data_IF_166617713515
#
_entry.id   IF_166617713515
#
_cell.length_a   1.000
_cell.length_b   1.000
_cell.length_c   1.000
_cell.angle_alpha   90.00
_cell.angle_beta   90.00
_cell.angle_gamma   90.00
#
_symmetry.space_group_name_H-M   'P 1'
#
loop_
_entity.id
_entity.type
_entity.pdbx_description
1 polymer ?
#
# COMPACT_ATOMS: atom_id res chain seq x y z
N UNK A 1 9.07 -15.99 18.45
CA UNK A 1 7.58 -16.49 18.82
C UNK A 1 7.35 -16.84 19.72
N UNK A 2 5.84 -16.60 20.77
CA UNK A 2 5.28 -17.03 21.86
C UNK A 2 4.55 -18.06 21.92
N UNK A 3 4.24 -18.97 22.05
CA UNK A 3 2.48 -19.89 22.45
C UNK A 3 1.99 -19.39 23.98
N UNK A 4 0.89 -19.01 23.80
CA UNK A 4 0.52 -19.36 25.41
C UNK A 4 -0.38 -20.16 25.73
N UNK A 5 -0.69 -20.98 26.56
CA UNK A 5 -2.36 -21.87 26.49
C UNK A 5 -2.92 -21.78 27.82
N UNK A 6 -4.40 -21.73 28.11
CA UNK A 6 -5.42 -21.08 28.70
C UNK A 6 -6.63 -22.08 28.59
N UNK A 7 -6.10 -23.05 29.00
CA UNK A 7 -6.90 -24.50 29.17
C UNK A 7 -7.65 -24.49 30.56
N UNK A 8 -8.47 -24.01 30.56
CA UNK A 8 -9.36 -24.50 32.19
C UNK A 8 -10.76 -25.74 31.82
N UNK A 9 -10.85 -26.73 32.82
CA UNK A 9 -11.72 -27.83 32.72
C UNK A 9 -12.99 -27.22 33.15
N UNK A 10 -14.35 -27.41 32.40
CA UNK A 10 -15.60 -26.71 32.66
C UNK A 10 -16.12 -27.36 33.82
N UNK A 11 -15.38 -27.89 34.94
CA UNK A 11 -16.04 -29.16 36.06
C UNK A 11 -15.39 -28.55 37.36
N UNK A 12 -14.55 -27.37 37.51
CA UNK A 12 -13.94 -27.02 38.53
C UNK A 12 -14.15 -25.18 39.18
N UNK A 13 -14.38 -25.01 40.06
CA UNK A 13 -14.23 -23.39 40.54
C UNK A 13 -12.67 -22.91 40.66
N UNK A 14 -12.60 -22.06 39.59
CA UNK A 14 -10.98 -21.75 39.72
C UNK A 14 -11.15 -20.10 40.43
N UNK A 15 -9.93 -19.99 41.21
CA UNK A 15 -9.76 -18.88 41.84
C UNK A 15 -9.44 -17.77 40.93
N UNK A 16 -9.75 -16.44 41.28
CA UNK A 16 -9.02 -15.32 40.06
C UNK A 16 -7.91 -15.30 40.38
N UNK A 17 -7.14 -15.59 39.09
CA UNK A 17 -5.41 -15.25 39.10
C UNK A 17 -5.57 -13.79 39.36
N UNK A 18 -5.23 -13.06 40.22
CA UNK A 18 -4.75 -11.91 40.77
C UNK A 18 -3.57 -11.54 41.04
N UNK A 19 -2.37 -12.47 41.74
CA UNK A 19 -1.55 -12.39 42.35
C UNK A 19 -0.50 -11.87 41.58
N UNK A 20 0.44 -11.06 42.23
CA UNK A 20 1.37 -10.02 41.32
C UNK A 20 2.08 -10.68 40.58
N UNK A 21 3.16 -12.16 41.40
CA UNK A 21 3.60 -13.23 40.87
C UNK A 21 2.86 -13.78 39.41
N UNK A 22 1.82 -14.09 39.18
CA UNK A 22 1.31 -14.13 38.06
C UNK A 22 1.26 -12.44 36.77
N UNK A 23 1.23 -11.50 36.91
CA UNK A 23 1.51 -10.22 36.54
C UNK A 23 2.85 -10.82 35.95
N UNK A 24 3.67 -10.50 37.04
CA UNK A 24 5.17 -10.86 36.69
C UNK A 24 5.29 -11.80 35.43
N UNK A 25 4.58 -13.47 35.87
CA UNK A 25 4.82 -14.25 34.48
C UNK A 25 4.34 -13.79 33.18
N UNK A 26 3.18 -13.13 33.48
CA UNK A 26 2.81 -12.75 31.81
C UNK A 26 3.14 -11.47 31.10
N UNK A 27 3.67 -10.49 31.90
CA UNK A 27 4.75 -9.52 31.54
C UNK A 27 5.76 -9.88 30.58
N UNK A 28 6.51 -11.34 31.28
CA UNK A 28 7.57 -11.88 30.72
C UNK A 28 7.68 -12.24 29.70
N UNK A 29 6.28 -13.49 29.51
CA UNK A 29 6.05 -14.20 28.20
C UNK A 29 5.41 -13.27 26.87
N UNK A 30 4.91 -12.08 27.32
CA UNK A 30 4.29 -10.74 26.88
C UNK A 30 5.26 -9.69 26.48
N UNK A 31 6.73 -9.78 26.99
CA UNK A 31 7.95 -9.16 26.29
C UNK A 31 8.82 -9.70 25.38
N UNK A 32 8.98 -11.22 25.98
CA UNK A 32 9.92 -11.74 25.57
C UNK A 32 9.47 -12.16 24.10
N UNK A 33 8.48 -12.16 23.48
CA UNK A 33 7.88 -12.23 22.16
C UNK A 33 8.08 -11.33 21.24
N UNK A 34 9.25 -11.81 20.47
CA UNK A 34 10.25 -11.05 19.18
C UNK A 34 8.88 -10.31 18.05
N UNK A 35 8.54 -11.11 18.04
CA UNK A 35 6.84 -10.82 16.60
C UNK A 35 5.98 -11.20 16.62
N UNK A 36 5.68 -12.25 17.62
CA UNK A 36 4.05 -12.81 17.56
C UNK A 36 3.98 -13.73 18.93
N UNK A 37 3.00 -12.89 19.41
CA UNK A 37 2.06 -14.05 20.43
C UNK A 37 0.66 -14.87 20.13
N UNK A 38 1.26 -16.43 20.07
CA UNK A 38 -0.37 -17.03 19.85
C UNK A 38 -1.12 -17.34 21.18
N UNK A 39 -1.90 -17.41 21.37
CA UNK A 39 -2.87 -17.54 22.69
C UNK A 39 -3.59 -18.65 22.19
N UNK A 40 -3.40 -19.72 22.70
CA UNK A 40 -4.85 -20.85 23.09
C UNK A 40 -5.92 -20.47 23.80
N UNK A 41 -6.98 -20.89 23.61
CA UNK A 41 -7.96 -20.80 24.86
C UNK A 41 -8.95 -21.77 24.61
N UNK A 42 -9.32 -22.35 26.39
CA UNK A 42 -10.80 -22.77 26.10
C UNK A 42 -11.75 -22.20 26.71
N UNK A 43 -11.71 -21.29 27.34
CA UNK A 43 -12.79 -20.44 27.65
C UNK A 43 -13.05 -18.93 27.33
N UNK A 44 -14.25 -18.32 27.60
CA UNK A 44 -14.50 -16.94 27.24
C UNK A 44 -14.27 -16.31 28.34
N UNK A 45 -14.03 -15.26 27.98
CA UNK A 45 -14.35 -13.82 28.55
C UNK A 45 -15.43 -13.50 29.54
N UNK A 46 -16.43 -14.32 29.54
CA UNK A 46 -17.81 -14.37 30.50
C UNK A 46 -17.34 -15.52 31.45
N UNK A 47 -17.01 -16.77 31.31
CA UNK A 47 -16.43 -17.65 32.37
C UNK A 47 -15.23 -16.85 33.35
N UNK A 48 -14.87 -16.22 32.79
CA UNK A 48 -14.06 -15.49 34.27
C UNK A 48 -14.66 -14.20 35.04
N UNK A 49 -13.77 -14.39 36.12
CA UNK A 49 -14.49 -13.07 36.83
C UNK A 49 -13.74 -11.65 36.47
N UNK A 50 -14.39 -10.67 36.67
CA UNK A 50 -13.82 -8.86 35.89
C UNK A 50 -12.72 -8.85 36.50
N UNK A 51 -12.00 -8.90 37.42
CA UNK A 51 -10.61 -8.60 38.19
C UNK A 51 -9.92 -10.24 37.75
N UNK A 52 -10.19 -10.79 37.44
CA UNK A 52 -9.13 -11.54 36.63
C UNK A 52 -7.64 -11.46 35.61
N UNK A 53 -6.44 -11.83 35.89
CA UNK A 53 -6.03 -11.23 34.80
C UNK A 53 -6.06 -12.06 33.66
N UNK A 54 -6.28 -13.39 33.82
CA UNK A 54 -6.31 -14.12 32.10
C UNK A 54 -7.55 -13.19 31.06
N UNK A 55 -8.85 -12.88 32.15
CA UNK A 55 -9.71 -12.13 31.69
C UNK A 55 -9.34 -10.58 30.79
N UNK A 56 -8.47 -10.41 31.30
CA UNK A 56 -8.08 -9.25 31.09
C UNK A 56 -6.99 -9.69 29.89
N UNK A 57 -5.93 -10.38 29.69
CA UNK A 57 -5.69 -10.95 28.45
C UNK A 57 -6.19 -11.12 27.05
N UNK A 58 -7.69 -12.38 27.82
CA UNK A 58 -8.44 -12.96 26.30
C UNK A 58 -8.47 -11.32 25.65
N UNK A 59 -9.38 -10.55 26.77
CA UNK A 59 -10.00 -9.25 26.35
C UNK A 59 -8.98 -8.29 25.62
N UNK A 60 -7.42 -8.41 25.43
CA UNK A 60 -6.02 -8.03 24.73
C UNK A 60 -6.21 -8.67 23.59
N UNK A 61 -6.61 -10.23 23.41
CA UNK A 61 -6.24 -10.69 22.18
C UNK A 61 -7.21 -10.48 21.15
N UNK A 62 -8.97 -10.41 21.84
CA UNK A 62 -9.90 -10.86 21.24
C UNK A 62 -10.27 -9.29 20.46
N UNK A 63 -10.20 -8.52 21.54
CA UNK A 63 -10.16 -6.99 21.06
C UNK A 63 -8.70 -6.33 20.71
N UNK A 64 -7.91 -6.45 19.96
CA UNK A 64 -6.57 -6.29 18.80
C UNK A 64 -6.81 -4.78 18.79
N UNK A 65 -6.72 -3.78 19.49
CA UNK A 65 -7.12 -2.50 19.81
C UNK A 65 -8.36 -2.10 20.31
N UNK A 66 -9.07 -2.13 21.61
CA UNK A 66 -10.44 -1.12 21.60
C UNK A 66 -11.06 -0.25 21.46
N UNK A 67 -10.16 0.83 20.36
CA UNK A 67 -10.37 2.42 20.40
C UNK A 67 -10.59 2.84 19.52
N UNK A 68 -10.60 1.76 17.99
CA UNK A 68 -10.99 2.56 16.69
C UNK A 68 -12.29 2.56 16.91
N UNK A 69 -12.10 3.93 16.46
CA UNK A 69 -14.00 4.68 16.30
C UNK A 69 -14.80 3.49 15.43
N UNK A 70 -15.65 2.89 16.34
CA UNK A 70 -16.50 2.03 15.62
C UNK A 70 -17.68 2.99 14.76
N UNK A 71 -18.68 3.48 13.50
CA UNK A 71 -19.10 3.95 12.88
C UNK A 71 -20.15 4.89 13.42
N UNK A 72 -20.73 4.49 14.66
CA UNK A 72 -21.83 4.88 15.74
C UNK A 72 -21.41 6.58 16.59
N UNK A 73 -19.61 6.37 16.88
CA UNK A 73 -19.19 7.22 17.49
C UNK A 73 -18.75 8.76 16.34
N UNK A 74 -18.31 8.43 15.36
CA UNK A 74 -18.46 9.52 14.03
C UNK A 74 -19.43 9.84 13.80
N UNK A 75 -20.42 9.59 13.60
CA UNK A 75 -22.22 10.19 13.39
C UNK A 75 -22.66 11.10 14.39
N UNK A 76 -22.09 10.53 15.63
CA UNK A 76 -22.62 11.12 17.00
C UNK A 76 -21.66 12.53 16.95
N UNK A 77 -20.44 12.38 16.73
CA UNK A 77 -19.36 13.38 17.02
C UNK A 77 -19.62 14.55 15.60
N UNK A 78 -19.86 14.14 14.60
CA UNK A 78 -20.25 14.88 13.32
C UNK A 78 -22.22 16.03 13.70
N UNK A 79 -22.72 15.55 14.23
CA UNK A 79 -23.94 16.01 14.88
C UNK A 79 -23.60 16.85 16.11
N UNK A 80 -22.81 16.87 16.58
CA UNK A 80 -22.23 17.73 17.89
C UNK A 80 -21.65 18.97 17.60
N UNK A 81 -20.41 18.34 16.40
CA UNK A 81 -19.94 19.50 15.64
C UNK A 81 -20.75 20.39 14.64
N UNK A 82 -22.03 20.05 14.38
CA UNK A 82 -22.94 21.20 13.41
C UNK A 82 -23.90 21.53 14.51
N UNK A 83 -23.33 21.61 16.02
CA UNK A 83 -24.26 22.32 16.93
C UNK A 83 -23.66 23.73 17.21
N UNK A 84 -24.49 24.82 16.87
CA UNK A 84 -23.97 26.27 16.77
C UNK A 84 -25.19 26.73 18.04
N UNK A 85 -24.49 27.55 18.84
CA UNK A 85 -23.08 28.11 19.53
C UNK A 85 -22.18 26.94 19.62
N UNK A 86 -20.80 27.02 19.37
CA UNK A 86 -19.92 25.97 19.92
C UNK A 86 -18.82 26.90 20.82
N UNK A 87 -18.71 27.15 22.34
CA UNK A 87 -17.99 27.72 23.23
C UNK A 87 -16.91 26.87 23.23
N UNK A 88 -15.71 27.82 24.21
CA UNK A 88 -14.46 27.11 24.58
C UNK A 88 -15.40 26.34 25.33
N UNK A 89 -14.65 24.93 25.70
CA UNK A 89 -15.47 23.95 26.92
C UNK A 89 -15.98 23.46 27.04
N UNK A 90 -16.83 23.23 25.79
CA UNK A 90 -18.27 23.12 25.74
C UNK A 90 -17.80 21.70 24.37
N UNK A 91 -16.54 21.47 23.69
CA UNK A 91 -16.42 20.16 23.09
C UNK A 91 -16.98 19.02 23.54
N UNK A 92 -17.02 17.98 22.84
CA UNK A 92 -17.45 16.64 23.41
C UNK A 92 -15.94 16.02 24.16
N UNK A 93 -16.14 15.70 24.92
CA UNK A 93 -15.02 14.25 25.04
C UNK A 93 -14.81 13.19 24.50
N UNK A 94 -13.58 12.69 24.33
CA UNK A 94 -12.77 13.15 25.53
C UNK A 94 -11.65 14.26 24.82
N UNK A 95 -12.09 15.21 23.74
CA UNK A 95 -11.29 16.56 23.58
C UNK A 95 -10.81 17.49 24.45
N UNK A 96 -10.08 18.00 24.57
CA UNK A 96 -9.55 19.50 24.74
C UNK A 96 -10.01 20.45 24.05
N UNK A 97 -10.08 20.55 22.84
CA UNK A 97 -10.47 21.80 22.02
C UNK A 97 -11.36 21.38 20.99
N UNK A 98 -12.09 22.46 20.32
CA UNK A 98 -12.97 22.41 19.34
C UNK A 98 -11.96 22.20 18.14
N UNK A 99 -10.90 22.79 18.19
CA UNK A 99 -9.71 22.53 17.01
C UNK A 99 -9.42 21.18 16.68
N UNK A 100 -8.80 20.23 17.87
CA UNK A 100 -9.34 18.86 17.66
C UNK A 100 -10.11 17.91 17.04
N UNK A 101 -11.64 18.11 17.37
CA UNK A 101 -12.36 17.89 17.08
C UNK A 101 -12.59 17.82 15.80
N UNK A 102 -12.36 19.08 14.98
CA UNK A 102 -12.62 19.66 14.15
C UNK A 102 -11.29 18.82 12.73
N UNK A 103 -10.04 18.61 13.23
CA UNK A 103 -8.56 17.91 12.75
C UNK A 103 -8.94 16.68 12.69
N UNK A 104 -9.65 15.69 13.98
CA UNK A 104 -10.30 13.91 13.78
C UNK A 104 -11.55 14.35 12.74
N UNK A 105 -12.36 15.10 12.75
CA UNK A 105 -13.79 15.39 12.00
C UNK A 105 -12.96 14.80 10.52
N UNK A 106 -12.27 15.76 10.05
CA UNK A 106 -11.73 15.89 8.75
C UNK A 106 -10.57 14.60 8.39
N UNK A 107 -10.43 14.20 9.67
CA UNK A 107 -9.48 12.88 9.20
C UNK A 107 -10.89 11.34 9.06
N UNK A 108 -11.42 11.45 9.81
CA UNK A 108 -12.86 10.35 9.73
C UNK A 108 -13.05 10.55 8.61
N UNK A 109 -13.80 11.86 8.06
CA UNK A 109 -14.64 12.23 6.84
C UNK A 109 -13.81 11.42 5.46
N UNK A 110 -12.33 11.34 5.82
CA UNK A 110 -11.34 10.94 4.70
C UNK A 110 -11.27 9.02 5.17
N UNK A 111 -12.14 8.74 5.97
CA UNK A 111 -11.69 7.22 6.71
C UNK A 111 -10.64 6.48 7.28
N UNK A 112 -9.71 7.46 7.98
CA UNK A 112 -9.09 6.77 8.80
C UNK A 112 -9.26 6.53 10.09
N UNK A 113 -8.49 5.83 10.53
CA UNK A 113 -8.73 5.42 11.98
C UNK A 113 -7.98 6.60 12.65
N UNK A 114 -8.68 7.42 14.01
CA UNK A 114 -8.37 8.43 14.60
C UNK A 114 -8.46 7.68 16.23
N UNK A 115 -8.01 8.38 17.31
CA UNK A 115 -7.98 8.09 18.40
C UNK A 115 -7.46 9.81 18.99
N UNK A 116 -8.48 10.13 19.90
CA UNK A 116 -8.09 11.01 21.11
C UNK A 116 -7.37 10.79 21.97
N UNK A 117 -6.38 11.56 22.34
CA UNK A 117 -6.08 11.59 23.79
C UNK A 117 -5.37 10.52 24.20
N UNK A 118 -4.55 9.96 22.74
CA UNK A 118 -3.61 8.93 23.19
C UNK A 118 -2.47 8.67 24.64
N UNK A 119 -2.56 7.96 25.40
CA UNK A 119 -1.73 8.16 26.11
C UNK A 119 -0.61 6.77 25.79
N UNK A 120 0.89 7.26 25.86
CA UNK A 120 1.86 6.42 25.88
C UNK A 120 2.98 6.56 27.08
N UNK A 121 3.75 5.55 27.61
CA UNK A 121 4.72 5.63 28.33
C UNK A 121 4.26 7.06 29.19
N UNK A 122 3.13 7.23 29.80
CA UNK A 122 2.94 8.83 30.72
C UNK A 122 2.88 10.06 29.76
N UNK A 123 3.51 9.98 28.34
CA UNK A 123 2.79 11.27 27.82
C UNK A 123 1.36 11.32 26.60
N UNK A 124 0.42 12.17 26.88
CA UNK A 124 -0.70 11.91 26.34
C UNK A 124 -0.57 12.94 24.88
N UNK A 125 -0.57 12.08 23.74
CA UNK A 125 -0.69 12.78 22.32
C UNK A 125 -2.22 13.21 22.39
N UNK A 126 -2.55 14.21 21.60
CA UNK A 126 -3.82 14.69 21.19
C UNK A 126 -4.60 14.03 20.50
N UNK A 127 -3.99 13.45 19.33
CA UNK A 127 -4.44 12.62 18.16
C UNK A 127 -3.21 11.63 17.46
N UNK A 128 -3.91 10.23 17.47
CA UNK A 128 -3.25 8.95 16.98
C UNK A 128 -3.79 8.56 15.65
N UNK A 129 -3.26 8.39 14.71
CA UNK A 129 -3.99 7.93 13.51
C UNK A 129 -3.42 6.37 12.81
N UNK A 130 -4.05 5.42 13.32
CA UNK A 130 -3.39 4.21 13.17
C UNK A 130 -4.04 3.53 11.94
N UNK A 131 -3.02 2.80 11.21
CA UNK A 131 -3.49 2.01 10.08
C UNK A 131 -2.17 1.09 9.82
N UNK A 132 -3.02 -0.34 10.42
CA UNK A 132 -2.24 -1.66 9.89
C UNK A 132 -1.36 -1.88 11.65
N UNK A 133 -0.22 -1.99 11.30
CA UNK A 133 0.94 -1.74 12.16
C UNK A 133 1.39 -0.43 12.94
N UNK A 134 1.31 0.33 12.17
CA UNK A 134 1.48 2.06 11.71
C UNK A 134 0.99 2.91 13.02
N UNK A 135 1.87 3.89 13.11
CA UNK A 135 0.73 5.21 14.23
C UNK A 135 1.64 6.36 14.14
N UNK A 136 0.82 7.28 13.42
CA UNK A 136 1.16 8.92 13.43
C UNK A 136 0.92 9.33 14.85
N UNK A 137 1.27 10.51 15.34
CA UNK A 137 1.09 11.08 16.44
C UNK A 137 0.68 12.54 15.73
N UNK A 138 -0.41 13.25 15.86
CA UNK A 138 -0.85 14.41 15.44
C UNK A 138 -1.24 14.93 16.64
N UNK A 139 -0.28 16.34 17.10
CA UNK A 139 -0.40 17.17 18.00
C UNK A 139 -1.48 18.61 17.27
N UNK A 140 -1.78 19.30 18.51
CA UNK A 140 -2.84 20.10 17.64
C UNK A 140 -2.77 21.51 18.44
N UNK A 141 -1.56 21.61 18.11
CA UNK A 141 -0.93 23.05 19.13
C UNK A 141 -2.01 23.97 18.77
N UNK A 142 -2.75 24.26 19.59
CA UNK A 142 -3.50 26.05 20.00
C UNK A 142 -2.59 27.27 20.42
N UNK A 143 -2.96 28.39 20.60
CA UNK A 143 -2.62 29.26 20.94
C UNK A 143 -1.96 29.67 22.20
N UNK A 144 -2.47 28.60 23.08
CA UNK A 144 -1.66 28.48 24.37
C UNK A 144 -0.74 28.34 24.60
N UNK A 145 0.69 29.44 24.79
CA UNK A 145 1.75 28.64 25.27
C UNK A 145 2.17 28.72 26.78
N UNK A 146 2.22 27.32 26.73
CA UNK A 146 2.57 26.94 27.73
C UNK A 146 3.78 27.10 28.85
N UNK A 147 4.28 27.85 28.46
CA UNK A 147 6.02 28.31 29.46
C UNK A 147 7.18 27.79 28.88
N UNK A 148 8.62 27.97 29.70
CA UNK A 148 9.57 27.20 29.10
C UNK A 148 9.49 26.30 29.97
N UNK A 149 8.97 25.65 30.86
CA UNK A 149 10.05 24.66 31.81
C UNK A 149 8.72 23.75 31.38
N UNK A 150 7.83 23.29 31.23
CA UNK A 150 7.15 22.79 30.64
C UNK A 150 7.35 22.20 29.39
N UNK A 151 8.00 23.34 28.34
CA UNK A 151 8.68 22.90 26.84
C UNK A 151 9.40 21.95 26.88
N UNK A 152 10.67 22.35 28.04
CA UNK A 152 11.99 21.56 28.14
C UNK A 152 11.73 19.77 27.83
N UNK A 153 10.15 19.27 29.27
CA UNK A 153 9.89 17.89 29.31
C UNK A 153 9.06 17.39 28.39
N UNK A 154 8.40 18.29 27.34
CA UNK A 154 7.58 17.90 26.62
C UNK A 154 8.46 17.42 25.39
N UNK A 155 9.35 18.44 25.18
CA UNK A 155 10.59 17.90 23.98
C UNK A 155 11.40 17.12 24.04
N UNK A 156 11.80 16.74 25.55
CA UNK A 156 12.32 15.47 26.26
C UNK A 156 11.42 14.26 25.95
N UNK A 157 10.17 14.19 26.15
CA UNK A 157 9.56 13.34 26.01
C UNK A 157 8.83 13.03 24.71
N UNK A 158 8.92 13.91 23.49
CA UNK A 158 8.66 13.40 22.12
C UNK A 158 9.86 13.21 21.65
N UNK A 159 11.51 13.47 21.90
CA UNK A 159 12.22 12.83 21.40
C UNK A 159 12.57 11.43 22.08
N UNK A 160 11.99 11.09 23.31
CA UNK A 160 12.14 9.27 23.74
C UNK A 160 11.27 8.48 22.50
N UNK A 161 9.59 9.22 22.36
CA UNK A 161 8.83 8.71 21.70
C UNK A 161 9.18 8.37 19.86
N UNK A 162 10.00 9.47 19.65
CA UNK A 162 10.94 9.67 18.47
C UNK A 162 11.44 8.45 17.93
N UNK A 163 12.97 7.99 19.36
CA UNK A 163 13.52 7.03 19.43
C UNK A 163 12.76 5.69 19.64
N UNK A 164 11.45 5.30 19.85
CA UNK A 164 10.94 4.44 20.05
C UNK A 164 9.99 4.57 18.73
N UNK A 165 10.59 5.06 17.44
CA UNK A 165 9.40 4.83 16.50
C UNK A 165 7.86 5.40 16.11
N UNK A 166 7.88 6.47 16.97
CA UNK A 166 6.81 7.51 16.36
C UNK A 166 6.93 8.73 15.67
N UNK A 167 6.35 9.08 14.88
CA UNK A 167 6.40 10.40 13.80
C UNK A 167 5.35 11.31 14.71
N UNK A 168 5.73 12.60 14.36
CA UNK A 168 4.65 13.44 15.08
C UNK A 168 4.64 14.36 13.92
N UNK A 169 3.24 15.12 13.72
CA UNK A 169 3.07 15.89 13.32
C UNK A 169 2.33 16.93 14.03
N UNK A 170 3.18 18.30 13.73
CA UNK A 170 2.38 19.41 14.24
C UNK A 170 1.28 20.38 13.85
N UNK A 171 0.09 20.89 14.08
CA UNK A 171 -0.92 21.38 13.63
C UNK A 171 -1.33 22.67 14.23
N UNK A 172 -0.72 23.89 13.63
CA UNK A 172 -1.05 25.05 14.43
C UNK A 172 -2.41 25.58 14.24
N UNK A 173 -3.55 25.79 14.87
CA UNK A 173 -4.90 26.21 15.10
C UNK A 173 -5.12 27.19 14.02
N UNK A 174 -4.03 28.61 14.26
CA UNK A 174 -4.20 29.44 12.95
C UNK A 174 -3.44 29.30 11.95
N UNK A 175 -3.19 28.13 11.40
CA UNK A 175 -2.72 27.57 9.89
C UNK A 175 -3.53 26.59 9.67
N UNK A 176 -4.44 25.64 10.51
CA UNK A 176 -5.92 25.33 9.82
C UNK A 176 -6.84 26.03 9.86
N UNK A 177 -6.96 27.20 10.55
CA UNK A 177 -8.36 27.61 10.18
C UNK A 177 -7.50 28.19 8.99
N UNK A 178 -6.77 29.15 8.65
CA UNK A 178 -6.22 29.80 7.10
C UNK A 178 -6.23 28.69 5.94
N UNK A 179 -5.86 27.43 5.52
CA UNK A 179 -5.56 26.57 5.07
C UNK A 179 -6.24 25.02 5.50
N UNK A 180 -7.41 24.67 5.71
CA UNK A 180 -7.80 23.17 5.97
C UNK A 180 -7.13 22.48 5.41
N UNK A 181 -7.91 22.43 3.73
CA UNK A 181 -7.22 21.48 2.68
C UNK A 181 -5.44 21.26 2.80
N UNK A 182 -4.51 22.28 2.71
CA UNK A 182 -3.22 22.20 3.13
C UNK A 182 -2.86 21.15 4.07
N UNK A 183 -3.23 21.97 5.25
CA UNK A 183 -2.79 21.45 6.72
C UNK A 183 -2.99 19.94 6.65
N UNK A 184 -4.70 19.50 6.68
CA UNK A 184 -4.78 17.84 6.54
C UNK A 184 -4.03 17.18 5.60
N UNK A 185 -3.98 17.80 4.41
CA UNK A 185 -2.64 17.35 3.36
C UNK A 185 -1.18 16.92 3.58
N UNK A 186 -0.51 17.77 4.59
CA UNK A 186 0.56 17.69 5.45
C UNK A 186 0.24 16.19 6.45
N UNK A 187 -0.65 16.08 7.24
CA UNK A 187 -1.12 14.81 7.78
C UNK A 187 -1.28 13.75 7.15
N UNK A 188 -1.98 13.68 5.98
CA UNK A 188 -2.15 12.80 4.79
C UNK A 188 -0.65 12.44 3.83
N UNK A 189 0.35 12.92 3.78
CA UNK A 189 1.56 12.92 3.44
C UNK A 189 2.13 12.44 4.46
N UNK A 190 2.22 12.74 5.79
CA UNK A 190 2.89 11.64 7.10
C UNK A 190 1.94 10.13 6.88
N UNK A 191 0.78 10.39 6.79
CA UNK A 191 0.34 8.65 6.51
C UNK A 191 0.71 8.03 5.68
N UNK A 192 0.61 8.79 4.60
CA UNK A 192 1.22 7.80 3.41
C UNK A 192 2.41 7.92 3.36
N UNK A 193 3.50 8.31 4.23
CA UNK A 193 4.50 8.64 4.68
C UNK A 193 4.50 7.20 5.42
N UNK A 194 4.11 6.86 6.77
CA UNK A 194 3.86 5.92 7.28
C UNK A 194 3.40 4.37 6.96
N UNK A 195 2.57 4.37 5.34
CA UNK A 195 1.76 3.94 4.97
C UNK A 195 0.06 3.36 5.48
N UNK A 196 0.00 4.45 6.54
CA UNK A 196 -1.51 4.38 6.92
C UNK A 196 -2.09 5.24 6.25
N UNK A 197 -3.51 4.73 5.69
CA UNK A 197 -3.79 4.15 4.80
C UNK A 197 -5.68 4.27 5.35
N UNK A 198 -6.69 4.89 4.70
CA UNK A 198 -8.10 5.03 4.84
C UNK A 198 -8.60 3.45 4.77
N UNK A 199 -9.40 2.89 5.97
CA UNK A 199 -9.88 1.89 5.49
C UNK A 199 -11.09 1.26 4.54
N UNK A 200 -11.36 1.84 4.22
CA UNK A 200 -11.79 1.47 2.46
C UNK A 200 -10.53 1.34 1.23
N UNK A 201 -9.42 1.49 1.85
CA UNK A 201 -8.67 1.06 1.05
C UNK A 201 -7.18 0.53 1.92
N UNK A 202 -7.66 -0.29 2.04
CA UNK A 202 -7.01 -1.21 3.07
C UNK A 202 -6.53 -2.52 1.41
N UNK A 203 -5.47 -2.34 1.36
CA UNK A 203 -4.29 -3.50 1.05
C UNK A 203 -4.20 -4.93 1.38
N UNK A 204 -5.88 -5.63 1.58
CA UNK A 204 -5.38 -6.84 2.05
C UNK A 204 -4.42 -7.90 1.47
N UNK A 205 -3.77 -8.61 2.23
CA UNK A 205 -2.79 -9.27 1.72
C UNK A 205 -3.47 -10.16 0.41
N UNK A 206 -2.73 -10.31 -0.86
CA UNK A 206 -3.19 -10.65 -1.94
C UNK A 206 -3.76 -12.06 -1.50
N UNK A 207 -4.95 -11.57 -2.18
CA UNK A 207 -6.08 -13.32 -2.22
C UNK A 207 -5.11 -14.14 -2.51
N UNK A 208 -5.09 -14.81 -1.81
CA UNK A 208 -4.14 -16.23 -2.11
C UNK A 208 -5.63 -17.44 -3.17
N UNK A 209 -5.45 -17.21 -4.12
CA UNK A 209 -6.49 -17.85 -4.92
C UNK A 209 -5.77 -19.35 -4.35
N UNK A 210 -6.74 -19.87 -3.24
CA UNK A 210 -6.95 -21.46 -3.11
C UNK A 210 -7.05 -21.71 -4.23
N UNK A 211 -5.62 -22.76 -4.69
CA UNK A 211 -5.58 -23.71 -5.26
C UNK A 211 -5.96 -24.71 -5.65
N UNK A 212 -7.25 -25.08 -5.57
CA UNK A 212 -7.94 -26.29 -5.52
C UNK A 212 -6.67 -27.50 -5.98
N UNK A 213 -5.97 -28.85 -4.72
CA UNK A 213 -5.20 -29.69 -5.42
C UNK A 213 -5.84 -30.33 -6.56
N UNK A 214 -5.35 -30.27 -7.88
CA UNK A 214 -5.79 -31.01 -8.87
C UNK A 214 -5.65 -32.49 -7.93
N UNK A 215 -6.45 -33.61 -8.35
CA UNK A 215 -6.49 -34.99 -8.56
C UNK A 215 -4.85 -35.58 -9.26
N UNK A 216 -4.57 -36.92 -8.96
CA UNK A 216 -3.34 -37.10 -9.84
C UNK A 216 -3.48 -38.06 -10.29
N UNK A 217 -3.58 -37.40 -12.01
CA UNK A 217 -3.93 -38.66 -12.95
C UNK A 217 -3.03 -39.66 -13.15
N UNK A 218 -3.43 -41.07 -12.89
CA UNK A 218 -2.51 -42.12 -13.04
C UNK A 218 -2.00 -42.52 -14.75
N UNK A 219 -0.74 -42.88 -14.49
CA UNK A 219 -0.18 -43.40 -15.37
C UNK A 219 -0.89 -44.67 -16.43
N UNK A 220 -0.44 -44.53 -17.81
CA UNK A 220 -0.59 -45.51 -18.78
C UNK A 220 0.70 -45.28 -19.90
N UNK A 221 1.56 -46.31 -19.96
CA UNK A 221 2.56 -46.03 -21.13
C UNK A 221 2.09 -46.57 -22.30
N UNK A 222 2.90 -46.24 -23.50
CA UNK A 222 2.79 -46.80 -24.86
C UNK A 222 2.78 -45.75 -25.82
N UNK A 223 4.35 -46.06 -26.34
CA UNK A 223 4.87 -45.60 -28.07
C UNK A 223 4.66 -46.88 -28.82
N UNK A 224 5.22 -46.50 -30.28
CA UNK A 224 5.26 -45.18 -30.75
C UNK A 224 5.10 -44.38 -32.00
N UNK A 225 5.50 -43.64 -32.45
CA UNK A 225 6.08 -43.25 -33.89
C UNK A 225 5.16 -42.74 -35.14
N UNK A 226 4.90 -41.56 -35.99
CA UNK A 226 4.95 -41.43 -37.30
C UNK A 226 5.32 -39.99 -36.85
N UNK A 227 6.33 -39.89 -38.49
CA UNK A 227 7.30 -38.60 -38.55
C UNK A 227 6.14 -37.82 -39.37
N UNK A 228 6.38 -36.74 -38.88
CA UNK A 228 5.76 -35.10 -39.66
C UNK A 228 6.49 -33.68 -39.50
N UNK A 229 7.53 -33.36 -39.84
CA UNK A 229 7.91 -31.87 -40.28
C UNK A 229 6.70 -31.02 -40.32
N UNK A 230 6.26 -29.93 -38.99
CA UNK A 230 5.52 -28.28 -38.96
C UNK A 230 6.01 -27.57 -37.99
N UNK A 231 5.71 -26.69 -37.91
CA UNK A 231 6.65 -25.46 -37.59
C UNK A 231 6.82 -25.56 -35.58
N UNK A 232 7.75 -25.21 -35.17
CA UNK A 232 7.98 -24.89 -33.61
C UNK A 232 6.75 -23.96 -33.37
N UNK A 233 5.54 -24.20 -32.93
CA UNK A 233 4.70 -23.25 -31.96
C UNK A 233 5.32 -22.79 -30.72
N UNK A 234 5.45 -21.53 -30.84
CA UNK A 234 5.98 -21.52 -29.43
C UNK A 234 4.60 -20.71 -28.50
N UNK A 235 4.46 -22.13 -27.45
CA UNK A 235 3.62 -22.32 -26.82
C UNK A 235 3.98 -21.36 -25.15
N UNK A 236 2.78 -20.28 -24.97
CA UNK A 236 3.02 -19.82 -24.08
C UNK A 236 3.86 -19.66 -22.87
N UNK A 237 3.75 -20.66 -22.42
CA UNK A 237 4.85 -21.29 -21.18
C UNK A 237 6.28 -20.76 -21.40
N UNK A 238 6.94 -21.03 -22.58
CA UNK A 238 8.31 -20.64 -22.21
C UNK A 238 8.35 -18.98 -22.49
N UNK A 239 7.22 -18.16 -22.56
CA UNK A 239 7.42 -16.41 -22.61
C UNK A 239 7.28 -16.07 -21.21
N UNK A 240 7.14 -17.09 -20.19
CA UNK A 240 7.02 -16.72 -18.75
C UNK A 240 8.51 -16.59 -18.01
N UNK A 241 9.45 -17.98 -18.49
CA UNK A 241 10.46 -17.69 -18.18
C UNK A 241 11.97 -16.59 -18.46
N UNK A 242 11.71 -16.18 -19.85
CA UNK A 242 12.24 -14.65 -20.16
C UNK A 242 11.30 -13.87 -20.63
N UNK A 243 11.23 -12.63 -19.87
CA UNK A 243 10.59 -11.68 -20.22
C UNK A 243 11.09 -10.09 -19.24
N UNK A 244 9.82 -9.12 -19.08
CA UNK A 244 10.01 -8.20 -18.26
C UNK A 244 9.97 -8.86 -16.79
N UNK A 245 10.35 -8.41 -15.74
CA UNK A 245 10.03 -8.67 -14.06
C UNK A 245 10.73 -10.35 -13.78
N UNK A 246 11.39 -10.74 -15.10
CA UNK A 246 11.77 -12.49 -14.58
C UNK A 246 12.82 -12.29 -13.75
N UNK A 247 13.66 -13.48 -13.26
CA UNK A 247 14.73 -13.49 -12.25
C UNK A 247 14.73 -12.71 -11.20
N UNK A 248 13.52 -12.52 -10.99
CA UNK A 248 13.53 -12.20 -8.70
C UNK A 248 13.39 -13.25 -8.61
N UNK A 249 14.39 -13.26 -7.69
CA UNK A 249 13.65 -14.66 -6.45
C UNK A 249 14.63 -14.06 -5.23
N UNK A 250 14.75 -15.20 -4.20
CA UNK A 250 15.58 -14.91 -3.36
C UNK A 250 17.05 -15.08 -3.49
N UNK A 251 17.61 -16.08 -4.70
CA UNK A 251 18.87 -15.76 -4.80
C UNK A 251 19.48 -14.63 -5.07
N UNK A 252 18.54 -13.47 -5.29
CA UNK A 252 19.18 -11.97 -5.61
C UNK A 252 19.86 -11.85 -3.92
N UNK A 253 19.71 -11.96 -2.87
CA UNK A 253 19.63 -12.02 -1.99
C UNK A 253 19.62 -10.49 -0.99
N UNK A 254 18.86 -9.42 -1.89
CA UNK A 254 18.01 -8.37 -1.66
C UNK A 254 18.28 -8.27 -0.29
N UNK A 255 18.80 -6.80 0.01
CA UNK A 255 19.52 -7.01 1.80
C UNK A 255 17.87 -6.37 2.38
N UNK A 256 18.16 -7.07 3.70
CA UNK A 256 16.73 -6.57 5.00
C UNK A 256 16.40 -5.26 4.54
N UNK A 257 15.62 -4.34 4.02
CA UNK A 257 15.01 -3.21 4.22
C UNK A 257 15.73 -2.39 5.51
N UNK A 258 14.98 -3.89 6.72
CA UNK A 258 14.94 -3.56 8.46
C UNK A 258 16.64 -2.97 8.82
N UNK A 259 17.71 -3.79 8.83
CA UNK A 259 19.04 -3.88 9.06
C UNK A 259 19.93 -3.16 7.90
N UNK A 260 19.49 -3.25 6.38
CA UNK A 260 20.67 -2.95 6.04
C UNK A 260 20.60 -0.91 5.75
N UNK A 261 21.98 -1.08 5.31
CA UNK A 261 22.56 0.43 5.18
C UNK A 261 21.69 0.98 4.00
N UNK A 262 20.75 2.70 3.82
CA UNK A 262 20.19 2.86 2.74
C UNK A 262 21.01 2.47 1.76
N UNK A 263 22.47 3.11 1.69
CA UNK A 263 23.73 2.88 0.59
C UNK A 263 23.21 1.20 -0.29
N UNK A 264 23.19 0.35 0.86
CA UNK A 264 23.03 -1.25 -0.10
C UNK A 264 21.44 -1.44 -0.84
N UNK A 265 20.54 -0.77 -0.04
CA UNK A 265 19.12 -0.49 -0.44
C UNK A 265 19.29 0.33 -1.64
N UNK A 266 19.96 1.48 -1.96
CA UNK A 266 19.83 1.98 -3.07
C UNK A 266 20.71 0.84 -4.37
N UNK A 267 21.92 0.47 -4.30
CA UNK A 267 22.17 -0.76 -5.22
C UNK A 267 21.51 -1.97 -5.14
N UNK A 268 20.40 -2.01 -4.86
CA UNK A 268 19.43 -3.56 -4.92
C UNK A 268 18.72 -2.39 -6.29
N UNK A 269 17.91 -1.03 -5.51
CA UNK A 269 16.79 -0.85 -6.41
C UNK A 269 17.64 -0.36 -7.50
N UNK A 270 18.87 0.19 -7.93
CA UNK A 270 19.42 0.27 -9.22
C UNK A 270 19.66 -0.69 -10.14
N UNK A 271 19.87 -2.34 -9.74
CA UNK A 271 19.76 -3.40 -9.99
C UNK A 271 18.40 -3.60 -11.04
N UNK A 272 16.82 -3.33 -10.02
CA UNK A 272 15.83 -4.00 -10.25
C UNK A 272 15.69 -2.33 -11.34
N UNK A 273 15.74 -0.86 -11.41
CA UNK A 273 15.63 0.04 -12.06
C UNK A 273 16.70 -0.09 -13.84
N UNK A 274 17.67 -0.68 -13.51
CA UNK A 274 18.82 -0.68 -14.79
C UNK A 274 18.21 -1.62 -15.31
N UNK A 275 17.75 -2.63 -14.95
CA UNK A 275 16.88 -4.07 -15.58
C UNK A 275 15.92 -4.01 -16.25
N UNK A 276 14.51 -3.38 -15.95
CA UNK A 276 13.25 -3.18 -16.03
C UNK A 276 12.89 -2.09 -16.11
N UNK A 277 13.67 -0.65 -15.88
CA UNK A 277 13.40 0.30 -16.50
C UNK A 277 12.56 0.93 -17.58
N UNK A 278 11.69 1.60 -17.52
CA UNK A 278 10.88 2.53 -16.66
C UNK A 278 9.75 1.98 -16.17
N UNK A 279 9.84 1.52 -14.99
CA UNK A 279 9.00 1.32 -13.53
C UNK A 279 8.03 2.35 -12.79
N UNK A 280 6.84 1.66 -12.64
CA UNK A 280 6.20 2.16 -11.73
C UNK A 280 6.78 2.20 -9.98
N UNK A 281 6.74 3.03 -9.27
CA UNK A 281 7.12 2.70 -7.68
C UNK A 281 6.55 1.10 -7.72
N UNK A 282 5.31 1.08 -7.49
CA UNK A 282 4.88 -0.45 -7.35
C UNK A 282 5.36 -1.48 -7.93
N UNK A 283 6.17 -1.35 -8.76
CA UNK A 283 6.82 -2.50 -9.55
C UNK A 283 7.73 -2.61 -8.90
N UNK A 284 8.66 -1.45 -8.96
CA UNK A 284 10.29 -1.64 -7.97
C UNK A 284 9.92 -2.32 -6.04
N UNK A 285 9.21 -1.79 -5.76
CA UNK A 285 8.29 -2.53 -4.35
C UNK A 285 7.91 -3.80 -4.65
N UNK A 286 7.39 -4.25 -5.44
CA UNK A 286 7.07 -5.45 -5.77
C UNK A 286 8.66 -6.20 -5.99
N UNK A 287 9.46 -5.89 -6.57
CA UNK A 287 10.36 -6.64 -7.30
C UNK A 287 11.60 -6.99 -6.37
N UNK A 288 11.84 -5.62 -5.81
CA UNK A 288 12.65 -5.43 -4.54
C UNK A 288 12.18 -6.67 -3.41
N UNK A 289 11.14 -6.95 -3.19
CA UNK A 289 10.29 -8.14 -2.82
C UNK A 289 10.58 -9.51 -2.71
N UNK A 290 10.43 -10.03 -3.84
CA UNK A 290 10.64 -11.26 -4.62
C UNK A 290 12.16 -11.06 -4.61
N UNK A 291 13.51 -10.04 -4.90
CA UNK A 291 14.66 -11.00 -4.41
C UNK A 291 15.25 -10.52 -3.04
N UNK A 292 13.87 -10.69 -2.20
CA UNK A 292 14.52 -10.51 -0.69
C UNK A 292 14.15 -11.97 -0.05
N UNK A 293 15.49 -12.64 0.43
CA UNK A 293 14.95 -13.84 0.85
C UNK A 293 14.38 -13.89 2.65
N UNK A 294 14.89 -13.34 3.12
CA UNK A 294 14.05 -12.83 4.30
C UNK A 294 12.68 -12.13 4.62
N UNK A 295 11.96 -12.05 3.33
CA UNK A 295 10.80 -10.69 3.59
C UNK A 295 9.58 -12.05 3.26
N UNK A 296 9.09 -12.56 4.04
CA UNK A 296 8.02 -13.24 3.82
C UNK A 296 6.41 -12.45 4.55
N UNK A 297 6.33 -11.20 5.65
CA UNK A 297 5.19 -10.73 5.97
C UNK A 297 6.02 -9.10 5.96
N UNK A 298 5.20 -7.70 5.05
CA UNK A 298 5.20 -7.04 5.42
C UNK A 298 4.75 -6.63 6.46
N UNK A 299 5.96 -5.49 7.50
CA UNK A 299 5.47 -4.31 8.25
C UNK A 299 5.42 -2.93 7.48
N UNK A 300 4.90 -1.98 7.82
CA UNK A 300 4.92 -0.86 7.08
C UNK A 300 6.31 -0.05 6.88
N UNK A 301 6.90 -0.08 8.06
CA UNK A 301 8.07 0.45 8.15
C UNK A 301 9.58 0.24 7.20
N UNK A 302 9.08 -0.40 6.85
CA UNK A 302 10.13 -1.11 5.35
C UNK A 302 9.28 -0.31 3.65
N UNK A 303 8.45 0.26 3.48
CA UNK A 303 8.79 1.23 2.07
C UNK A 303 8.67 2.11 2.52
N UNK A 304 9.30 3.07 3.60
CA UNK A 304 9.90 4.37 3.91
C UNK A 304 11.44 3.86 3.86
N UNK A 305 11.97 2.83 3.83
CA UNK A 305 13.51 2.85 3.30
C UNK A 305 13.97 2.60 1.99
N UNK A 306 12.74 2.28 1.19
CA UNK A 306 12.74 1.92 0.01
C UNK A 306 12.59 3.41 -1.01
N UNK A 307 11.83 4.25 -0.20
CA UNK A 307 11.80 5.48 -0.66
C UNK A 307 12.71 6.77 -0.14
N UNK A 308 13.19 6.50 1.14
CA UNK A 308 14.65 7.05 1.28
C UNK A 308 15.84 6.98 0.59
N UNK A 309 15.32 5.87 0.03
CA UNK A 309 16.79 5.14 -0.99
C UNK A 309 16.43 5.45 -2.21
N UNK A 310 15.18 5.70 -3.19
CA UNK A 310 14.71 6.36 -4.53
C UNK A 310 15.01 7.74 -4.09
N UNK A 311 14.78 8.53 -2.80
CA UNK A 311 15.34 9.62 -2.86
C UNK A 311 16.55 10.06 -2.74
N UNK A 312 16.79 9.24 -2.63
CA UNK A 312 18.44 9.44 -2.29
C UNK A 312 18.97 8.94 -4.04
N UNK A 313 18.55 8.57 -4.61
CA UNK A 313 19.08 8.40 -6.23
C UNK A 313 18.49 9.25 -6.47
N UNK A 314 17.61 9.79 -6.65
CA UNK A 314 17.15 10.74 -7.20
C UNK A 314 17.72 12.54 -6.85
N UNK A 315 18.14 12.56 -5.51
CA UNK A 315 18.73 13.56 -5.30
C UNK A 315 20.54 13.47 -6.21
N UNK A 316 20.66 11.81 -6.11
CA UNK A 316 22.15 11.87 -6.62
C UNK A 316 22.05 12.29 -8.66
N UNK A 317 21.21 12.41 -9.15
CA UNK A 317 20.60 12.19 -10.26
C UNK A 317 21.02 11.02 -11.01
N UNK A 318 21.33 9.78 -10.09
CA UNK A 318 20.89 8.40 -10.66
C UNK A 318 19.86 8.16 -11.36
N UNK A 319 18.69 8.15 -11.31
CA UNK A 319 17.61 8.34 -11.36
C UNK A 319 16.69 9.26 -12.11
N UNK A 320 15.48 9.55 -12.97
CA UNK A 320 14.40 10.69 -13.29
C UNK A 320 13.19 9.97 -13.12
N UNK A 321 12.51 10.79 -12.19
CA UNK A 321 11.15 10.72 -12.22
C UNK A 321 10.10 11.65 -12.54
N UNK A 322 8.84 10.99 -13.45
CA UNK A 322 8.33 11.68 -14.16
C UNK A 322 6.73 11.35 -13.54
N UNK A 323 5.96 12.39 -13.24
CA UNK A 323 4.29 12.33 -13.46
C UNK A 323 3.46 11.77 -14.40
N UNK A 324 3.30 10.82 -15.05
CA UNK A 324 2.35 10.37 -16.21
C UNK A 324 1.22 10.72 -15.68
N UNK A 325 0.47 10.60 -14.16
CA UNK A 325 -1.08 10.91 -14.19
C UNK A 325 -0.80 11.97 -13.29
N UNK A 326 -2.15 11.84 -13.16
CA UNK A 326 -2.23 12.97 -11.99
C UNK A 326 -1.41 13.12 -10.38
N UNK A 327 -0.67 14.60 -9.98
CA UNK A 327 -0.19 14.14 -8.68
C UNK A 327 -0.43 13.35 -7.29
N UNK A 328 -0.17 12.20 -6.80
CA UNK A 328 -1.02 11.46 -5.75
C UNK A 328 -1.86 10.18 -5.76
N UNK A 329 -1.67 9.97 -7.53
CA UNK A 329 -2.79 8.94 -7.73
C UNK A 329 -1.39 7.73 -7.14
N UNK A 330 -1.74 6.36 -6.89
CA UNK A 330 -1.13 5.49 -7.19
C UNK A 330 -0.86 4.88 -8.71
N UNK A 331 0.56 4.54 -9.07
CA UNK A 331 0.76 4.38 -10.47
C UNK A 331 0.96 5.08 -11.41
N UNK A 332 1.25 6.61 -10.83
CA UNK A 332 1.61 7.74 -11.69
C UNK A 332 2.76 8.12 -11.48
N UNK A 333 3.49 7.68 -10.60
CA UNK A 333 4.81 8.05 -11.14
C UNK A 333 5.65 7.13 -11.60
N UNK A 334 6.27 6.92 -12.69
CA UNK A 334 7.20 6.58 -13.60
C UNK A 334 8.86 6.47 -13.38
N UNK A 335 9.53 5.98 -12.58
CA UNK A 335 10.84 6.03 -12.53
C UNK A 335 11.85 5.70 -13.53
N UNK A 336 12.78 5.58 -13.89
CA UNK A 336 13.62 5.18 -14.73
C UNK A 336 15.04 5.43 -14.39
N UNK A 337 16.16 5.10 -15.19
CA UNK A 337 17.48 5.41 -15.56
C UNK A 337 17.81 6.66 -15.57
N UNK A 338 18.77 7.71 -15.20
CA UNK A 338 18.99 9.37 -15.71
C UNK A 338 19.13 8.60 -17.24
N UNK A 339 19.13 9.37 -18.32
CA UNK A 339 19.41 9.37 -19.36
C UNK A 339 19.18 8.40 -20.07
N UNK A 340 18.20 7.50 -19.33
CA UNK A 340 17.44 5.92 -20.91
C UNK A 340 16.14 6.91 -21.26
N UNK A 341 15.83 5.97 -22.66
CA UNK A 341 14.23 6.57 -23.02
C UNK A 341 13.72 6.65 -21.73
N UNK A 342 12.54 7.52 -22.15
CA UNK A 342 11.41 8.05 -21.29
C UNK A 342 10.22 6.14 -21.58
N UNK A 343 10.30 5.73 -22.72
CA UNK A 343 9.15 4.90 -23.06
C UNK A 343 10.13 3.57 -23.32
N UNK A 344 9.91 2.47 -23.12
CA UNK A 344 10.47 1.81 -23.38
C UNK A 344 8.96 0.06 -23.26
N UNK A 345 8.65 0.12 -24.76
CA UNK A 345 7.35 -0.41 -25.54
C UNK A 345 8.02 -2.62 -25.23
N UNK A 346 7.39 -2.95 -24.58
CA UNK A 346 7.82 -4.10 -23.78
C UNK A 346 6.50 -5.35 -23.67
N UNK A 347 6.39 -6.50 -23.88
CA UNK A 347 5.43 -7.31 -23.84
C UNK A 347 4.59 -8.04 -22.22
N UNK A 348 4.00 -8.23 -21.97
CA UNK A 348 3.59 -7.68 -20.38
C UNK A 348 4.48 -8.71 -19.45
N UNK A 349 4.78 -9.91 -20.11
CA UNK A 349 5.33 -10.76 -19.53
C UNK A 349 4.88 -11.11 -18.06
N UNK A 350 5.46 -10.74 -16.52
CA UNK A 350 5.11 -11.00 -15.15
C UNK A 350 4.47 -9.95 -14.83
N UNK A 351 4.16 -8.90 -15.25
CA UNK A 351 3.61 -7.82 -14.70
C UNK A 351 2.51 -7.43 -14.95
N UNK A 352 1.60 -7.42 -14.00
CA UNK A 352 0.11 -6.99 -14.16
C UNK A 352 -0.09 -5.74 -14.74
N UNK A 353 -1.56 -5.74 -15.57
CA UNK A 353 -1.74 -4.58 -16.09
C UNK A 353 -1.20 -3.34 -15.68
N UNK A 354 -1.73 -2.64 -14.27
CA UNK A 354 -1.27 -1.66 -13.63
C UNK A 354 -0.20 -1.22 -13.33
N UNK A 355 0.58 -2.11 -13.64
CA UNK A 355 2.59 -2.23 -13.74
C UNK A 355 2.91 -1.11 -14.98
N UNK A 356 2.11 -1.66 -16.00
CA UNK A 356 2.65 -1.21 -17.44
C UNK A 356 2.54 0.24 -17.12
N UNK A 357 3.51 1.26 -17.71
CA UNK A 357 3.51 2.99 -17.63
C UNK A 357 2.61 3.54 -18.25
N UNK A 358 1.99 4.53 -18.18
CA UNK A 358 1.40 4.69 -18.97
C UNK A 358 1.77 5.11 -20.05
N UNK A 359 2.61 5.84 -20.03
CA UNK A 359 3.84 6.24 -21.60
C UNK A 359 3.80 5.05 -22.68
N UNK A 360 3.78 3.66 -22.34
CA UNK A 360 4.05 2.81 -22.94
C UNK A 360 2.74 2.54 -23.39
N UNK A 361 1.47 2.42 -22.57
CA UNK A 361 0.11 2.51 -23.19
C UNK A 361 -0.03 3.80 -23.88
N UNK A 362 0.54 4.74 -24.03
CA UNK A 362 0.26 5.86 -24.99
C UNK A 362 0.98 5.91 -26.62
N UNK A 363 2.10 5.22 -26.25
CA UNK A 363 2.63 4.80 -27.16
C UNK A 363 1.98 3.70 -28.12
N UNK A 364 1.39 2.40 -27.39
CA UNK A 364 0.82 1.60 -28.45
C UNK A 364 -0.73 1.80 -29.14
N UNK A 365 -1.26 3.14 -28.15
CA UNK A 365 -2.56 3.99 -29.00
C UNK A 365 -2.26 4.44 -29.93
N UNK A 366 -0.95 5.24 -30.14
CA UNK A 366 -0.32 5.93 -31.12
C UNK A 366 -0.17 4.81 -32.21
N UNK A 367 0.57 3.78 -32.43
CA UNK A 367 0.79 3.19 -33.31
C UNK A 367 -0.62 2.12 -34.11
N UNK A 368 -1.34 2.17 -32.87
CA UNK A 368 -2.65 1.67 -33.58
C UNK A 368 -3.21 2.92 -34.39
N UNK A 369 -3.20 3.76 -34.33
CA UNK A 369 -3.86 5.31 -34.96
C UNK A 369 -4.77 5.00 -34.36
N UNK A 370 -5.55 4.65 -32.80
CA UNK A 370 -6.57 4.23 -32.38
C UNK A 370 -6.91 5.86 -31.23
N UNK A 371 -7.19 6.97 -32.18
CA UNK A 371 -7.70 8.07 -31.38
C UNK A 371 -9.17 7.87 -31.06
N UNK A 372 -8.92 8.49 -29.58
CA UNK A 372 -10.28 8.21 -28.84
C UNK A 372 -10.95 9.65 -29.03
N UNK A 373 -11.54 9.87 -30.49
CA UNK A 373 -12.28 10.80 -31.01
C UNK A 373 -14.19 10.32 -30.73
N UNK A 374 -14.34 11.02 -29.92
CA UNK A 374 -15.85 11.14 -29.90
C UNK A 374 -17.06 10.59 -30.22
N UNK A 375 -16.21 8.79 -29.64
CA UNK A 375 -17.00 7.92 -29.86
C UNK A 375 -17.89 7.81 -28.52
N UNK A 376 -18.89 7.14 -28.37
CA UNK A 376 -19.81 6.50 -27.31
C UNK A 376 -19.19 5.78 -26.04
N UNK A 377 -19.83 5.38 -25.28
CA UNK A 377 -19.04 4.41 -23.97
C UNK A 377 -18.94 3.09 -24.80
N UNK A 378 -19.46 2.56 -26.21
CA UNK A 378 -18.90 1.60 -26.96
C UNK A 378 -17.64 1.44 -27.43
N UNK A 379 -17.43 2.65 -27.84
CA UNK A 379 -16.25 2.94 -28.39
C UNK A 379 -15.00 2.82 -27.42
N UNK A 380 -15.55 3.35 -26.24
CA UNK A 380 -14.24 3.34 -24.95
C UNK A 380 -14.34 1.65 -24.59
N UNK A 381 -15.17 1.14 -24.87
CA UNK A 381 -14.76 -0.44 -24.31
C UNK A 381 -14.38 -1.11 -25.18
N UNK A 382 -14.45 -0.72 -26.57
CA UNK A 382 -13.80 -1.97 -27.57
C UNK A 382 -12.18 -1.24 -27.85
N UNK A 383 -12.13 0.10 -27.24
CA UNK A 383 -10.89 0.92 -26.94
C UNK A 383 -9.50 0.05 -26.01
N UNK A 384 -10.56 -0.20 -24.55
CA UNK A 384 -10.19 -0.58 -23.44
C UNK A 384 -9.74 -2.54 -24.04
N UNK A 385 -10.76 -2.94 -24.77
CA UNK A 385 -9.95 -4.53 -25.35
C UNK A 385 -9.05 -4.74 -26.21
N UNK A 386 -8.99 -3.42 -26.90
CA UNK A 386 -7.43 -3.50 -27.93
C UNK A 386 -6.35 -3.60 -27.42
N UNK A 387 -6.54 -2.70 -26.23
CA UNK A 387 -5.05 -2.33 -25.22
C UNK A 387 -5.18 -3.83 -24.62
N UNK A 388 -5.81 -4.36 -23.96
CA UNK A 388 -5.71 -5.58 -22.93
C UNK A 388 -5.26 -7.00 -23.94
N UNK A 389 -5.24 -6.94 -25.45
CA UNK A 389 -5.39 -8.02 -26.11
C UNK A 389 -3.76 -7.58 -26.66
N UNK A 390 -3.33 -6.29 -27.00
CA UNK A 390 -2.18 -5.89 -27.10
C UNK A 390 -0.61 -6.78 -26.02
N UNK A 391 -1.45 -6.44 -24.96
CA UNK A 391 -0.44 -6.99 -24.00
C UNK A 391 -1.37 -8.20 -22.87
N UNK A 392 -1.80 -9.09 -23.63
CA UNK A 392 -1.85 -10.45 -23.68
C UNK A 392 -3.17 -10.17 -22.32
N UNK A 393 -3.65 -9.81 -22.13
CA UNK A 393 -4.70 -9.80 -20.97
C UNK A 393 -6.64 -9.90 -21.62
N UNK A 394 -7.04 -11.03 -21.46
CA UNK A 394 -8.34 -11.20 -21.30
C UNK A 394 -9.38 -10.41 -21.01
N UNK A 395 -9.49 -9.84 -19.66
CA UNK A 395 -10.50 -9.19 -19.09
C UNK A 395 -9.99 -8.13 -18.66
N UNK A 396 -11.39 -7.48 -18.68
CA UNK A 396 -11.22 -6.13 -18.30
C UNK A 396 -12.19 -6.15 -17.04
N UNK A 397 -11.65 -5.54 -16.22
CA UNK A 397 -12.02 -5.57 -14.65
C UNK A 397 -12.28 -4.52 -13.96
N UNK A 398 -13.16 -4.47 -13.28
CA UNK A 398 -13.32 -2.93 -12.75
C UNK A 398 -12.20 -1.95 -12.26
N UNK A 399 -11.04 -2.79 -11.82
CA UNK A 399 -9.82 -1.99 -11.28
C UNK A 399 -9.33 -1.74 -12.72
N UNK A 400 -8.76 -2.59 -13.84
CA UNK A 400 -8.56 -2.27 -15.62
C UNK A 400 -9.22 -0.89 -15.93
N UNK A 401 -10.82 -0.85 -16.04
CA UNK A 401 -11.42 -0.42 -16.56
C UNK A 401 -11.18 1.08 -15.90
N UNK A 402 -11.24 1.08 -14.51
CA UNK A 402 -10.66 2.58 -13.82
C UNK A 402 -9.46 3.25 -13.84
N UNK A 403 -8.91 2.11 -14.89
CA UNK A 403 -7.01 2.46 -14.73
C UNK A 403 -6.97 3.20 -15.86
N UNK A 404 -7.45 2.35 -16.89
CA UNK A 404 -7.99 2.68 -18.23
C UNK A 404 -8.47 4.47 -18.40
N UNK A 405 -9.27 4.20 -17.72
CA UNK A 405 -10.33 5.57 -17.88
C UNK A 405 -9.60 6.78 -17.31
N UNK A 406 -8.59 6.89 -16.22
CA UNK A 406 -7.63 7.70 -15.70
C UNK A 406 -6.47 8.11 -16.77
N UNK A 407 -6.24 7.10 -17.57
CA UNK A 407 -5.15 7.08 -18.27
C UNK A 407 -5.91 7.78 -20.08
N UNK A 408 -6.76 7.31 -20.33
CA UNK A 408 -7.73 7.70 -21.47
C UNK A 408 -7.87 9.66 -21.14
N UNK A 409 -8.45 9.52 -19.73
CA UNK A 409 -8.99 11.14 -18.95
C UNK A 409 -7.56 12.29 -19.31
N UNK A 410 -6.09 11.66 -19.36
CA UNK A 410 -5.14 12.37 -19.52
C UNK A 410 -4.75 12.82 -20.75
N UNK A 411 -4.93 11.67 -21.16
CA UNK A 411 -4.67 11.52 -22.70
C UNK A 411 -5.34 12.55 -23.55
N UNK A 412 -6.65 12.97 -23.28
CA UNK A 412 -7.75 13.65 -23.39
C UNK A 412 -7.08 15.19 -23.04
N UNK A 413 -6.70 15.68 -21.85
CA UNK A 413 -6.52 16.84 -21.44
C UNK A 413 -4.89 16.95 -22.26
N UNK A 414 -4.19 16.39 -22.45
CA UNK A 414 -2.08 16.51 -23.28
C UNK A 414 -2.73 17.00 -24.52
N UNK A 415 -3.90 16.65 -25.11
CA UNK A 415 -4.24 17.23 -26.61
C UNK A 415 -3.92 16.93 -27.85
N UNK A 416 -3.92 15.40 -27.65
CA UNK A 416 -3.31 14.05 -28.44
C UNK A 416 -2.08 14.47 -29.36
N UNK A 417 -1.08 14.61 -28.38
CA UNK A 417 0.53 14.88 -28.57
C UNK A 417 0.80 13.49 -28.17
N UNK A 418 1.62 12.81 -28.20
CA UNK A 418 2.54 12.11 -28.16
C UNK A 418 3.33 12.50 -27.07
N UNK A 419 3.75 12.43 -26.03
CA UNK A 419 5.06 13.43 -25.72
C UNK A 419 6.23 12.85 -26.27
N UNK A 420 6.48 11.62 -26.94
CA UNK A 420 7.73 10.64 -27.17
C UNK A 420 8.14 10.71 -28.51
N UNK A 421 7.48 11.65 -29.41
CA UNK A 421 8.06 10.89 -31.09
C UNK A 421 9.84 11.45 -31.13
N UNK A 422 10.18 11.65 -30.13
CA UNK A 422 12.27 11.49 -30.27
C UNK A 422 12.65 10.92 -29.11
N UNK A 423 11.94 10.42 -28.47
CA UNK A 423 12.63 9.91 -26.92
C UNK A 423 12.32 8.19 -26.71
N UNK A 424 12.09 7.38 -28.15
CA UNK A 424 11.58 6.11 -28.23
C UNK A 424 13.01 5.34 -28.17
N UNK A 425 13.68 4.40 -27.64
CA UNK A 425 14.70 3.50 -27.86
C UNK A 425 14.27 2.51 -28.94
N UNK A 426 15.53 3.01 -29.76
CA UNK A 426 15.58 2.13 -31.29
C UNK A 426 16.40 0.89 -31.10
N UNK A 427 15.10 -0.18 -30.84
CA UNK A 427 15.59 -1.67 -30.62
C UNK A 427 14.95 -2.08 -29.50
N UNK A 428 14.12 -3.48 -30.10
CA UNK A 428 14.51 -4.15 -31.25
C UNK A 428 12.96 -5.01 -32.09
N UNK A 429 13.44 -5.08 -33.36
CA UNK A 429 12.26 -5.90 -33.86
C UNK A 429 11.18 -6.41 -33.20
N UNK A 430 10.09 -5.80 -34.53
CA UNK A 430 8.85 -6.25 -34.52
C UNK A 430 8.51 -7.57 -34.02
N UNK A 431 7.43 -7.34 -33.06
CA UNK A 431 7.08 -9.33 -32.76
C UNK A 431 6.26 -9.64 -33.74
N UNK A 432 6.83 -10.50 -34.59
CA UNK A 432 6.29 -11.36 -35.94
C UNK A 432 4.52 -11.62 -35.71
N UNK A 433 3.90 -11.33 -36.52
CA UNK A 433 2.35 -11.85 -35.97
C UNK A 433 1.61 -11.42 -35.92
N UNK A 434 0.98 -10.34 -36.17
CA UNK A 434 -0.43 -10.15 -36.57
C UNK A 434 -0.90 -9.17 -37.76
N UNK A 435 -0.39 -9.57 -39.03
CA UNK A 435 -0.72 -9.64 -40.00
C UNK A 435 -2.09 -9.40 -40.63
N UNK A 436 -3.06 -8.41 -40.04
CA UNK A 436 -4.59 -8.01 -40.93
C UNK A 436 -4.33 -7.95 -41.74
N UNK A 437 -4.76 -8.87 -42.55
CA UNK A 437 -5.10 -8.46 -44.04
C UNK A 437 -6.39 -7.38 -44.32
N UNK A 438 -5.86 -6.73 -45.15
CA UNK A 438 -6.83 -5.84 -45.61
C UNK A 438 -7.25 -6.94 -46.42
N UNK A 439 -8.73 -6.84 -46.42
CA UNK A 439 -9.79 -7.39 -47.15
C UNK A 439 -10.87 -6.05 -47.60
N UNK A 440 -10.91 -5.62 -48.52
CA UNK A 440 -12.17 -4.85 -48.74
C UNK A 440 -13.29 -4.74 -48.69
N UNK A 441 -13.99 -5.00 -47.51
CA UNK A 441 -15.45 -4.86 -47.46
C UNK A 441 -16.44 -3.73 -48.53
N UNK A 442 -16.68 -4.60 -49.89
CA UNK A 442 -17.23 -4.10 -50.86
C UNK A 442 -17.82 -2.69 -50.64
N UNK A 443 -17.47 -2.07 -52.40
CA UNK A 443 -18.45 -1.41 -52.86
C UNK A 443 -19.56 -1.94 -53.89
N UNK A 444 -20.59 -1.25 -53.78
CA UNK A 444 -21.42 -1.38 -54.83
C UNK A 444 -21.95 -3.42 -55.69
N UNK A 445 -23.34 -3.31 -55.62
CA UNK A 445 -24.32 -2.24 -55.88
C UNK A 445 -25.58 -2.89 -55.84
#
# INVERSE_FOLDING_TARGET
>A
MIFLSMVISPDRRFRAVAELDFVRRYNVAMSRARDQVWLFHSVQQSDLSPDCLRRKLLRYFESPCPRGWEGEEWERLEREAVRTPRRPGDQPEPYESWFEVDVALELLRRKYRVFPQYEVAGYRIDLVVEGGQSRLAVECDGDAWHGPDRYEQDMNRQRQLERAGWTFVRVRESEFYLDRNRTIQEIIKACNYLGIFPEDMEFGPPEMEEREPAEPEMAAEGQPEDESLEPEEVTEENAAESGPFTGYNDELDFPDPREASIDNICNALRIIIEKDGPLTKQSIYRLYREGCPYFNRAGLNIWHRLDAALRKLLKAGDIEQEEELKPGKAGGSVIRMAGTPKVRLRPAGRRKFEEIPPSEIFLVLDRLQIHPVDGGPDDEELFFRKILDHFGFRQLTRTRRKHLQNILNRFRQKGQKTPFDKDVAAGERALPGLLFTHGPLFEKD
#
